data_IF_475045703673
#
_entry.id   IF_475045703673
#
_cell.length_a   1.000
_cell.length_b   1.000
_cell.length_c   1.000
_cell.angle_alpha   90.00
_cell.angle_beta   90.00
_cell.angle_gamma   90.00
#
_symmetry.space_group_name_H-M   'P 1'
#
loop_
_entity.id
_entity.type
_entity.pdbx_description
1 polymer ?
#
# COMPACT_ATOMS: atom_id res chain seq x y z
N UNK A 1 31.38 0.75 -44.96
CA UNK A 1 31.02 -0.18 -44.73
C UNK A 1 30.16 0.64 -43.73
N UNK A 2 29.04 1.72 -44.10
CA UNK A 2 28.76 2.56 -42.86
C UNK A 2 27.01 1.81 -42.97
N UNK A 3 26.39 1.04 -41.78
CA UNK A 3 24.91 0.69 -41.41
C UNK A 3 24.77 2.27 -41.03
N UNK A 4 24.19 2.98 -41.23
CA UNK A 4 23.05 3.67 -40.56
C UNK A 4 21.31 2.80 -39.96
N UNK A 5 21.85 2.89 -38.96
CA UNK A 5 20.30 1.96 -38.26
C UNK A 5 19.69 3.32 -38.25
N UNK A 6 18.56 3.18 -38.71
CA UNK A 6 17.04 4.18 -38.96
C UNK A 6 16.55 4.71 -37.67
N UNK A 7 16.44 6.23 -37.24
CA UNK A 7 15.35 6.32 -36.09
C UNK A 7 14.02 5.76 -36.74
N UNK A 8 13.04 6.05 -35.97
CA UNK A 8 11.41 5.86 -35.60
C UNK A 8 11.19 4.33 -35.52
N UNK A 9 10.62 4.62 -34.10
CA UNK A 9 9.11 3.35 -33.53
C UNK A 9 8.84 4.17 -32.59
N UNK A 10 8.12 5.52 -32.52
CA UNK A 10 7.46 5.97 -31.45
C UNK A 10 5.98 5.40 -31.99
N UNK A 11 5.90 4.17 -31.57
CA UNK A 11 4.43 3.40 -31.95
C UNK A 11 3.77 3.49 -30.61
N UNK A 12 2.96 5.18 -30.29
CA UNK A 12 1.71 5.18 -30.03
C UNK A 12 1.60 4.62 -28.64
N UNK A 13 2.62 4.62 -27.22
CA UNK A 13 1.94 5.08 -26.03
C UNK A 13 0.97 5.86 -25.10
N UNK A 14 -0.66 5.73 -25.84
CA UNK A 14 -1.27 6.17 -25.12
C UNK A 14 -1.60 5.70 -23.59
N UNK A 15 -1.10 6.52 -22.94
CA UNK A 15 -1.19 6.49 -21.87
C UNK A 15 -2.46 6.18 -21.41
N UNK A 16 -3.15 5.01 -20.71
CA UNK A 16 -3.87 4.65 -20.42
C UNK A 16 -4.39 5.22 -18.98
N UNK A 17 -5.21 6.02 -18.90
CA UNK A 17 -5.26 6.84 -17.69
C UNK A 17 -6.83 6.23 -17.12
N UNK A 18 -6.64 6.39 -16.03
CA UNK A 18 -8.41 5.97 -15.41
C UNK A 18 -9.37 7.06 -15.86
N UNK A 19 -9.15 8.00 -16.20
CA UNK A 19 -10.39 8.66 -17.27
C UNK A 19 -10.68 8.13 -18.76
N UNK A 20 -9.21 7.42 -18.92
CA UNK A 20 -9.43 7.03 -20.60
C UNK A 20 -10.39 5.51 -20.20
N UNK A 21 -10.08 4.77 -19.42
CA UNK A 21 -10.91 3.92 -19.42
C UNK A 21 -12.60 4.07 -18.46
N UNK A 22 -12.65 5.37 -18.18
CA UNK A 22 -14.54 5.43 -17.49
C UNK A 22 -14.91 6.09 -18.61
N UNK A 23 -14.10 6.59 -19.61
CA UNK A 23 -14.95 6.89 -20.79
C UNK A 23 -14.90 6.16 -21.85
N UNK A 24 -14.46 4.75 -21.73
CA UNK A 24 -14.89 3.76 -22.49
C UNK A 24 -15.89 2.92 -22.05
N UNK A 25 -15.85 3.11 -20.26
CA UNK A 25 -17.15 2.56 -20.15
C UNK A 25 -18.52 3.30 -20.31
N UNK A 26 -18.27 4.79 -20.17
CA UNK A 26 -19.66 5.36 -20.72
C UNK A 26 -19.78 5.02 -22.05
N UNK A 27 -18.79 5.33 -23.18
CA UNK A 27 -19.07 4.54 -24.71
C UNK A 27 -19.73 2.98 -24.61
N UNK A 28 -19.56 2.34 -23.53
CA UNK A 28 -19.71 0.94 -23.74
C UNK A 28 -21.35 0.84 -23.42
N UNK A 29 -21.90 1.81 -22.27
CA UNK A 29 -23.34 1.90 -21.73
C UNK A 29 -24.32 2.52 -22.72
N UNK A 30 -24.09 3.56 -23.55
CA UNK A 30 -24.58 4.31 -24.53
C UNK A 30 -24.66 3.10 -25.78
N UNK A 31 -23.77 1.99 -26.39
CA UNK A 31 -23.98 1.55 -27.47
C UNK A 31 -25.25 0.19 -26.93
N UNK A 32 -24.92 -0.23 -25.41
CA UNK A 32 -25.78 -1.34 -24.52
C UNK A 32 -27.52 -0.09 -25.01
N UNK A 33 -27.47 0.66 -24.80
CA UNK A 33 -28.49 1.37 -24.97
C UNK A 33 -29.20 1.80 -26.07
N UNK A 34 -28.21 1.85 -26.93
CA UNK A 34 -29.04 1.81 -28.41
C UNK A 34 -28.84 -0.04 -29.08
N UNK A 35 -28.25 -0.65 -28.86
CA UNK A 35 -28.85 -2.07 -28.97
C UNK A 35 -30.26 -2.83 -28.29
N UNK A 36 -30.14 -2.04 -27.05
CA UNK A 36 -31.70 -2.54 -26.71
C UNK A 36 -32.78 -1.65 -27.53
N UNK A 37 -32.78 -0.36 -27.36
CA UNK A 37 -33.84 1.02 -28.89
C UNK A 37 -34.20 -0.04 -29.88
N UNK A 38 -32.84 -0.61 -30.53
CA UNK A 38 -33.52 -1.61 -31.70
C UNK A 38 -33.81 -2.98 -31.53
N UNK A 39 -33.18 -3.52 -30.15
CA UNK A 39 -34.06 -4.90 -29.81
C UNK A 39 -35.95 -4.63 -29.23
N UNK A 40 -36.10 -3.56 -28.53
CA UNK A 40 -37.88 -2.96 -28.97
C UNK A 40 -38.43 -3.02 -29.94
N UNK A 41 -37.82 -2.27 -31.20
CA UNK A 41 -38.59 -2.33 -32.36
C UNK A 41 -38.40 -3.51 -33.05
N UNK A 42 -37.60 -4.45 -32.89
CA UNK A 42 -38.15 -5.75 -33.19
C UNK A 42 -38.86 -6.49 -32.39
N UNK A 43 -39.23 -6.01 -31.07
CA UNK A 43 -40.22 -6.89 -30.06
C UNK A 43 -41.73 -6.74 -31.04
N UNK A 44 -41.92 -5.17 -31.22
CA UNK A 44 -43.10 -4.62 -31.57
C UNK A 44 -43.33 -4.87 -32.66
N UNK A 45 -42.32 -6.01 -33.76
CA UNK A 45 -42.43 -6.36 -34.96
C UNK A 45 -42.82 -8.05 -34.77
N UNK A 46 -44.26 -8.39 -34.58
CA UNK A 46 -44.77 -10.02 -34.56
C UNK A 46 -43.70 -10.67 -34.16
N UNK A 47 -42.75 -10.92 -32.78
CA UNK A 47 -42.27 -12.08 -32.97
C UNK A 47 -41.07 -12.56 -34.09
N UNK A 48 -40.78 -11.69 -34.67
CA UNK A 48 -39.77 -11.78 -35.95
C UNK A 48 -38.57 -12.15 -35.75
N UNK A 49 -38.17 -11.49 -34.38
CA UNK A 49 -37.01 -11.18 -33.85
C UNK A 49 -35.53 -11.47 -34.67
N UNK A 50 -34.52 -11.37 -34.41
CA UNK A 50 -33.14 -11.58 -35.32
C UNK A 50 -33.30 -12.29 -36.16
N UNK A 51 -33.37 -13.37 -35.78
CA UNK A 51 -33.38 -14.02 -36.92
C UNK A 51 -34.53 -15.09 -37.73
N UNK A 52 -35.85 -14.47 -37.35
CA UNK A 52 -37.22 -14.89 -38.18
C UNK A 52 -36.95 -14.57 -39.12
N UNK A 53 -37.71 -15.26 -40.14
CA UNK A 53 -37.96 -15.51 -41.60
C UNK A 53 -38.94 -14.30 -41.95
N UNK A 54 -38.46 -13.25 -43.10
CA UNK A 54 -39.05 -12.22 -43.56
C UNK A 54 -40.35 -12.63 -44.47
N UNK A 55 -39.87 -13.96 -45.22
CA UNK A 55 -41.01 -13.95 -46.11
C UNK A 55 -41.80 -15.15 -45.77
N UNK A 56 -42.89 -15.12 -46.56
CA UNK A 56 -43.79 -15.25 -46.03
C UNK A 56 -43.86 -17.24 -46.79
N UNK A 57 -44.66 -18.04 -47.08
CA UNK A 57 -44.40 -20.05 -47.49
C UNK A 57 -44.81 -19.55 -48.61
N UNK A 58 -44.87 -17.88 -49.79
CA UNK A 58 -44.97 -18.20 -50.98
C UNK A 58 -43.35 -17.53 -51.52
N UNK A 59 -43.23 -16.67 -51.18
CA UNK A 59 -41.73 -16.14 -51.35
C UNK A 59 -41.59 -14.98 -51.09
N UNK A 60 -43.10 -14.09 -50.90
CA UNK A 60 -43.28 -12.54 -50.62
C UNK A 60 -42.67 -12.21 -49.35
N UNK A 61 -42.27 -10.83 -49.59
CA UNK A 61 -42.19 -10.52 -47.88
C UNK A 61 -43.69 -9.91 -47.61
N UNK A 62 -43.36 -10.70 -46.12
CA UNK A 62 -44.22 -10.60 -44.80
C UNK A 62 -45.02 -9.46 -44.90
N UNK A 63 -46.34 -9.10 -45.34
CA UNK A 63 -47.07 -7.60 -45.52
C UNK A 63 -47.79 -7.21 -43.92
N UNK A 64 -47.62 -8.34 -43.03
CA UNK A 64 -47.62 -8.03 -41.31
C UNK A 64 -46.83 -7.54 -40.55
N UNK A 65 -45.71 -7.24 -41.50
CA UNK A 65 -44.34 -6.59 -40.86
C UNK A 65 -43.85 -5.68 -41.76
N UNK A 66 -42.89 -4.95 -41.10
CA UNK A 66 -42.29 -3.89 -41.68
C UNK A 66 -40.61 -4.80 -41.84
N UNK A 67 -40.73 -5.08 -43.13
CA UNK A 67 -39.47 -5.81 -43.06
C UNK A 67 -38.34 -4.71 -43.69
N UNK A 68 -38.52 -3.69 -43.83
CA UNK A 68 -37.43 -2.42 -44.28
C UNK A 68 -36.88 -2.29 -42.66
N UNK A 69 -38.07 -1.92 -41.75
CA UNK A 69 -37.45 -2.00 -40.77
C UNK A 69 -36.73 -2.57 -39.29
N UNK A 70 -36.92 -4.23 -39.74
CA UNK A 70 -36.53 -5.15 -39.11
C UNK A 70 -35.07 -5.76 -39.86
N UNK A 71 -35.04 -5.30 -41.27
CA UNK A 71 -33.18 -5.78 -41.74
C UNK A 71 -32.97 -4.57 -41.36
N UNK A 72 -33.23 -2.86 -41.17
CA UNK A 72 -32.17 -1.86 -40.86
C UNK A 72 -31.61 -2.53 -39.21
N UNK A 73 -32.81 -2.62 -37.99
CA UNK A 73 -32.34 -2.92 -36.74
C UNK A 73 -31.90 -4.06 -36.54
N UNK A 74 -31.87 -5.10 -37.43
CA UNK A 74 -30.77 -5.94 -37.71
C UNK A 74 -29.74 -5.99 -37.97
N UNK A 75 -29.26 -5.03 -38.71
CA UNK A 75 -27.88 -4.46 -39.45
C UNK A 75 -27.33 -3.80 -37.98
N UNK A 76 -28.28 -3.24 -37.85
CA UNK A 76 -27.64 -1.71 -36.92
C UNK A 76 -27.25 -2.87 -35.47
N UNK A 77 -27.81 -3.68 -34.86
CA UNK A 77 -27.90 -4.63 -34.39
C UNK A 77 -26.74 -5.36 -33.89
N UNK A 78 -26.26 -6.10 -35.20
CA UNK A 78 -25.03 -6.69 -35.33
C UNK A 78 -23.93 -5.92 -35.80
N UNK A 79 -23.91 -4.73 -35.99
CA UNK A 79 -22.55 -3.66 -36.02
C UNK A 79 -22.65 -3.35 -34.59
N UNK A 80 -23.68 -2.96 -33.93
CA UNK A 80 -23.06 -2.53 -32.49
C UNK A 80 -22.57 -3.28 -31.41
N UNK A 81 -22.97 -4.82 -31.59
CA UNK A 81 -22.71 -5.78 -30.81
C UNK A 81 -20.92 -6.27 -31.25
N UNK A 82 -20.99 -6.06 -32.49
CA UNK A 82 -19.48 -6.09 -32.83
C UNK A 82 -18.21 -4.64 -32.30
N UNK A 83 -18.99 -3.51 -32.32
CA UNK A 83 -18.37 -2.44 -31.53
C UNK A 83 -18.30 -2.34 -29.77
N UNK A 84 -19.27 -3.35 -29.24
CA UNK A 84 -19.16 -3.41 -28.06
C UNK A 84 -18.32 -4.55 -27.84
N UNK A 85 -18.20 -5.83 -28.67
CA UNK A 85 -17.05 -6.49 -28.28
C UNK A 85 -15.67 -6.14 -28.66
N UNK A 86 -15.43 -4.77 -29.73
CA UNK A 86 -14.40 -4.16 -29.50
C UNK A 86 -14.22 -3.40 -28.46
N UNK A 87 -14.48 -2.79 -27.96
CA UNK A 87 -14.17 -1.60 -26.56
C UNK A 87 -14.47 -2.58 -25.05
N UNK A 88 -15.32 -3.62 -24.96
CA UNK A 88 -15.12 -4.76 -24.05
C UNK A 88 -13.42 -5.41 -23.69
N UNK A 89 -13.21 -5.62 -25.00
CA UNK A 89 -11.62 -5.61 -25.31
C UNK A 89 -10.56 -4.86 -24.86
N UNK A 90 -10.89 -3.70 -25.31
CA UNK A 90 -9.98 -2.56 -24.80
C UNK A 90 -10.07 -2.27 -23.50
N UNK A 91 -11.37 -2.16 -22.43
CA UNK A 91 -11.34 -2.13 -21.12
C UNK A 91 -10.56 -2.95 -20.56
N UNK A 92 -10.75 -4.31 -21.21
CA UNK A 92 -9.98 -5.35 -20.57
C UNK A 92 -8.76 -4.84 -20.38
N UNK A 93 -7.95 -4.67 -21.25
CA UNK A 93 -6.25 -4.65 -22.16
C UNK A 93 -6.43 -3.10 -21.38
N UNK A 94 -7.02 -2.02 -21.29
CA UNK A 94 -6.68 -0.58 -20.60
C UNK A 94 -6.44 -1.18 -18.55
N UNK A 95 -7.43 -2.01 -18.45
CA UNK A 95 -7.82 -2.80 -16.69
C UNK A 95 -6.52 -3.58 -16.07
N UNK A 96 -5.82 -4.10 -16.85
CA UNK A 96 -5.05 -5.07 -16.61
C UNK A 96 -3.37 -4.41 -16.91
N UNK A 97 -3.47 -3.20 -17.81
CA UNK A 97 -1.97 -2.18 -17.74
C UNK A 97 -2.39 -1.38 -16.43
N UNK A 98 -3.32 -0.73 -16.17
CA UNK A 98 -3.34 -0.15 -14.36
C UNK A 98 -3.12 -0.75 -13.43
N UNK A 99 -3.66 -2.10 -13.16
CA UNK A 99 -3.13 -2.68 -12.25
C UNK A 99 -1.56 -3.58 -11.90
N UNK A 100 -1.56 -3.83 -13.58
CA UNK A 100 0.02 -4.19 -13.62
C UNK A 100 0.62 -3.25 -12.65
N UNK A 101 0.66 -2.04 -13.23
CA UNK A 101 1.31 -0.63 -12.82
C UNK A 101 1.14 -0.41 -11.51
N UNK A 102 0.09 -0.73 -11.01
CA UNK A 102 0.16 -0.34 -9.42
C UNK A 102 0.83 -1.36 -8.51
N UNK A 103 0.54 -2.33 -9.03
CA UNK A 103 1.06 -3.98 -8.11
C UNK A 103 2.69 -3.92 -8.65
N UNK A 104 3.51 -2.98 -9.69
CA UNK A 104 4.73 -3.08 -9.38
C UNK A 104 5.61 -2.38 -9.15
N UNK A 105 4.50 -1.19 -8.43
CA UNK A 105 4.77 0.04 -7.93
C UNK A 105 4.82 -0.41 -6.31
N UNK A 106 3.83 -0.97 -5.74
CA UNK A 106 3.15 -1.47 -4.64
C UNK A 106 4.08 -2.31 -4.09
N UNK A 107 4.82 -3.34 -5.48
CA UNK A 107 5.95 -4.41 -4.57
C UNK A 107 6.99 -3.75 -4.70
N UNK A 108 7.74 -2.39 -5.23
CA UNK A 108 8.75 -1.92 -5.00
C UNK A 108 8.93 -1.19 -3.82
N UNK A 109 7.81 -0.54 -3.25
CA UNK A 109 7.83 0.69 -2.16
C UNK A 109 7.64 -0.86 -0.94
N UNK A 110 6.99 -2.08 -1.09
CA UNK A 110 6.89 -2.66 -0.29
C UNK A 110 8.52 -3.30 0.25
N UNK A 111 9.35 -3.33 -1.10
CA UNK A 111 10.73 -4.00 -0.76
C UNK A 111 11.86 -3.03 -0.40
N UNK A 112 11.20 -1.59 -0.69
CA UNK A 112 12.14 -0.36 -0.16
C UNK A 112 12.29 -0.22 1.31
N UNK A 113 10.58 -0.47 1.75
CA UNK A 113 10.16 -0.73 3.12
C UNK A 113 10.81 -1.49 3.79
N UNK A 114 11.00 -2.77 3.31
CA UNK A 114 11.40 -4.17 3.70
C UNK A 114 12.99 -3.66 3.91
N UNK A 115 13.60 -3.18 3.10
CA UNK A 115 15.36 -2.98 3.32
C UNK A 115 15.50 -2.03 4.48
N UNK A 116 14.49 -0.68 4.26
CA UNK A 116 14.91 0.18 5.39
C UNK A 116 14.83 -0.40 6.96
N UNK A 117 13.75 -0.77 6.83
CA UNK A 117 13.39 -1.78 8.28
C UNK A 117 14.32 -2.92 8.39
N UNK A 118 15.21 -3.75 7.78
CA UNK A 118 16.13 -4.42 7.50
C UNK A 118 17.80 -3.57 8.37
N UNK A 119 17.86 -2.27 7.84
CA UNK A 119 18.50 -1.32 7.81
C UNK A 119 18.59 -0.64 9.32
N UNK A 120 17.93 -0.34 9.31
CA UNK A 120 17.10 -0.12 10.61
C UNK A 120 17.92 -0.97 12.36
N UNK A 121 16.94 -2.45 11.48
CA UNK A 121 17.75 -3.58 12.46
C UNK A 121 19.13 -3.97 12.50
N UNK A 122 19.43 -3.67 11.28
CA UNK A 122 21.26 -4.15 11.84
C UNK A 122 22.48 -2.49 12.20
N UNK A 123 21.35 -1.47 12.35
CA UNK A 123 21.95 -0.31 13.24
C UNK A 123 22.03 -0.88 14.34
N UNK A 124 23.57 -0.89 15.02
CA UNK A 124 23.69 -0.78 16.60
C UNK A 124 22.88 0.23 17.28
N UNK A 125 21.74 -0.27 18.36
CA UNK A 125 21.40 0.85 19.11
C UNK A 125 22.22 1.79 19.91
N UNK A 126 22.33 2.91 19.59
CA UNK A 126 23.26 4.18 19.60
C UNK A 126 22.40 4.12 21.83
N UNK A 127 23.89 4.06 22.60
CA UNK A 127 23.58 4.87 23.71
C UNK A 127 23.48 6.17 23.95
N UNK A 128 22.81 6.68 24.59
CA UNK A 128 22.50 7.81 24.64
C UNK A 128 23.12 8.78 26.13
N UNK A 129 23.40 7.61 27.47
CA UNK A 129 23.72 8.11 28.22
C UNK A 129 24.81 6.98 28.96
N UNK A 130 25.54 7.55 29.87
CA UNK A 130 26.65 6.65 31.15
C UNK A 130 26.47 6.60 32.15
N UNK A 131 26.58 5.70 32.46
CA UNK A 131 26.49 5.30 34.52
C UNK A 131 28.16 6.09 34.93
N UNK A 132 27.96 7.44 35.42
CA UNK A 132 29.16 7.47 35.54
C UNK A 132 29.20 7.43 37.29
N UNK A 133 28.42 7.04 37.95
CA UNK A 133 28.94 6.49 39.51
C UNK A 133 27.59 5.64 40.11
N UNK A 134 28.08 4.67 41.09
CA UNK A 134 26.95 3.91 41.82
C UNK A 134 26.99 3.87 42.89
N UNK A 135 26.47 4.36 43.84
CA UNK A 135 26.20 4.49 45.31
C UNK A 135 25.92 2.29 46.13
N UNK A 136 26.74 1.78 46.34
CA UNK A 136 27.00 0.43 47.01
C UNK A 136 25.19 0.05 47.98
N UNK A 137 24.80 -0.78 47.53
CA UNK A 137 23.21 -1.20 48.56
C UNK A 137 22.33 -0.56 47.26
N UNK A 138 22.27 0.38 46.85
CA UNK A 138 21.57 1.26 45.80
C UNK A 138 20.47 0.38 45.41
N UNK A 139 19.50 0.58 44.73
CA UNK A 139 18.62 -0.34 43.81
C UNK A 139 19.57 -0.37 42.45
N UNK A 140 19.90 0.62 41.82
CA UNK A 140 20.99 0.63 40.40
C UNK A 140 22.22 -0.26 41.00
N UNK A 141 22.50 -0.66 42.15
CA UNK A 141 23.56 -1.01 42.51
C UNK A 141 23.37 -3.14 42.55
N UNK A 142 21.91 -3.25 42.95
CA UNK A 142 21.34 -4.43 43.16
C UNK A 142 20.99 -5.13 41.88
N UNK A 143 20.41 -4.14 40.85
CA UNK A 143 19.93 -4.25 39.51
C UNK A 143 21.07 -4.59 38.78
N UNK A 144 22.67 -4.46 39.51
CA UNK A 144 23.63 -4.99 38.40
C UNK A 144 23.92 -4.34 37.54
N UNK A 145 23.81 -3.05 37.40
CA UNK A 145 24.45 -1.70 36.85
C UNK A 145 26.09 -1.45 37.19
N UNK A 146 26.71 -1.06 36.32
CA UNK A 146 28.29 -1.10 36.70
C UNK A 146 28.53 0.52 36.61
N UNK A 147 29.81 1.22 36.77
CA UNK A 147 29.90 1.98 36.47
C UNK A 147 30.68 2.29 34.66
N UNK A 148 30.37 3.00 33.87
CA UNK A 148 31.12 2.84 32.77
C UNK A 148 30.13 2.08 31.60
N UNK A 149 28.71 1.56 32.20
CA UNK A 149 27.43 1.17 31.40
C UNK A 149 27.06 2.37 30.17
N UNK A 150 26.92 2.13 29.25
CA UNK A 150 26.69 3.16 28.30
C UNK A 150 25.23 2.26 27.78
N UNK A 151 23.97 3.40 28.65
CA UNK A 151 22.43 3.43 28.48
C UNK A 151 21.93 3.69 26.76
N UNK A 152 21.58 2.12 26.34
CA UNK A 152 20.63 2.38 25.15
C UNK A 152 19.83 2.42 25.31
N UNK A 153 18.56 1.88 25.95
CA UNK A 153 17.38 1.79 26.35
C UNK A 153 17.04 2.08 27.93
N UNK A 154 15.83 3.11 28.48
CA UNK A 154 15.74 2.37 29.75
C UNK A 154 14.54 2.69 30.23
N UNK A 155 13.90 1.66 30.21
CA UNK A 155 12.08 1.42 30.12
C UNK A 155 11.42 2.34 28.94
N UNK A 156 10.74 3.23 28.46
CA UNK A 156 10.39 3.85 27.42
C UNK A 156 11.46 4.76 26.54
N UNK A 157 12.45 4.99 27.67
CA UNK A 157 13.88 5.67 26.64
C UNK A 157 14.78 5.72 25.91
N UNK A 158 14.94 6.15 24.84
CA UNK A 158 15.52 5.01 23.98
C UNK A 158 16.62 6.64 23.38
N UNK A 159 17.52 6.18 22.60
CA UNK A 159 18.25 7.83 21.86
C UNK A 159 17.57 8.60 20.82
N UNK A 160 16.03 7.86 20.68
CA UNK A 160 14.86 9.19 19.62
C UNK A 160 14.57 9.51 20.55
N UNK A 161 14.20 9.25 21.50
CA UNK A 161 13.18 10.17 22.36
C UNK A 161 13.75 10.92 23.92
N UNK A 162 14.99 10.46 23.87
CA UNK A 162 15.57 11.20 24.48
C UNK A 162 16.01 12.30 24.46
N UNK A 163 15.58 13.57 25.21
CA UNK A 163 15.73 15.23 25.18
C UNK A 163 16.88 15.48 26.21
N UNK A 164 16.60 15.36 27.40
CA UNK A 164 16.95 15.49 28.70
C UNK A 164 17.14 14.14 29.90
N UNK A 165 17.90 14.38 30.70
CA UNK A 165 17.55 13.60 32.33
C UNK A 165 16.42 13.81 32.34
N UNK A 166 16.03 15.06 32.28
CA UNK A 166 14.34 14.37 33.57
C UNK A 166 13.72 13.90 32.67
N UNK A 167 14.10 13.10 31.46
CA UNK A 167 13.32 11.73 30.69
C UNK A 167 13.35 10.88 31.92
N UNK A 168 14.22 10.14 31.91
CA UNK A 168 14.99 9.47 32.65
C UNK A 168 14.04 9.15 34.21
N UNK A 169 14.06 10.29 35.18
CA UNK A 169 13.64 10.64 36.02
C UNK A 169 11.86 10.52 35.97
N UNK A 170 11.54 11.23 35.30
CA UNK A 170 10.23 10.98 34.96
C UNK A 170 9.78 8.90 34.95
N UNK A 171 10.20 8.86 34.22
CA UNK A 171 9.84 7.13 34.06
C UNK A 171 10.12 6.40 35.14
N UNK A 172 11.40 6.50 35.89
CA UNK A 172 11.54 5.93 37.15
C UNK A 172 10.56 6.53 38.34
N UNK A 173 10.38 7.70 38.39
CA UNK A 173 9.21 8.21 39.34
C UNK A 173 7.64 7.75 38.91
N UNK A 174 7.56 7.25 37.78
CA UNK A 174 6.12 6.86 37.72
C UNK A 174 5.90 5.43 37.46
N UNK A 175 7.54 4.59 37.48
CA UNK A 175 7.80 2.99 37.67
C UNK A 175 8.71 2.73 39.33
N UNK A 176 7.96 3.42 40.40
CA UNK A 176 8.44 3.42 41.77
C UNK A 176 7.98 2.13 42.52
N UNK A 177 8.84 1.05 42.37
CA UNK A 177 8.24 -0.22 42.82
C UNK A 177 8.34 -1.25 41.74
N UNK A 178 8.26 -0.83 40.65
CA UNK A 178 7.62 -1.56 39.21
C UNK A 178 9.13 -2.30 38.63
N UNK A 179 9.42 -2.95 37.89
CA UNK A 179 10.84 -3.21 37.49
C UNK A 179 10.77 -2.84 36.31
N UNK A 180 11.51 -2.03 35.93
CA UNK A 180 12.32 -1.34 34.50
C UNK A 180 13.36 -1.82 34.21
N UNK A 181 13.10 -2.28 32.88
CA UNK A 181 13.80 -3.10 31.52
C UNK A 181 15.01 -2.16 31.46
N UNK A 182 16.08 -2.07 31.41
CA UNK A 182 17.42 -1.44 30.72
C UNK A 182 18.42 -2.32 29.91
N UNK A 183 18.31 -1.67 28.87
CA UNK A 183 19.72 -2.40 28.27
C UNK A 183 20.71 -0.99 28.10
N UNK A 184 21.92 -2.07 28.30
CA UNK A 184 23.44 -0.98 28.33
C UNK A 184 24.49 -1.88 27.42
N UNK A 185 25.60 -1.24 26.93
CA UNK A 185 26.57 -1.55 26.60
C UNK A 185 27.75 -1.80 27.51
N UNK A 186 28.09 -2.96 27.90
CA UNK A 186 29.08 -3.10 27.98
C UNK A 186 29.95 -3.50 28.17
N UNK A 187 31.33 -3.11 27.74
CA UNK A 187 32.61 -3.97 26.92
C UNK A 187 32.30 -4.10 25.58
N UNK A 188 31.37 -4.02 24.77
CA UNK A 188 30.95 -3.73 23.69
C UNK A 188 29.68 -5.02 23.77
N UNK A 189 29.28 -5.23 24.63
CA UNK A 189 28.37 -6.00 24.89
C UNK A 189 26.99 -5.69 25.10
N UNK A 190 26.10 -5.78 24.44
CA UNK A 190 24.37 -5.68 25.15
C UNK A 190 23.48 -6.53 26.05
N UNK A 191 23.78 -5.54 27.14
CA UNK A 191 23.22 -6.31 28.37
C UNK A 191 21.95 -5.63 28.59
N UNK A 192 21.08 -6.82 28.99
CA UNK A 192 19.79 -6.21 29.76
C UNK A 192 19.40 -6.65 30.99
N UNK A 193 19.16 -5.49 31.68
CA UNK A 193 19.33 -5.34 33.39
C UNK A 193 17.49 -5.16 33.58
N UNK A 194 17.05 -5.34 35.03
CA UNK A 194 16.02 -5.27 35.45
C UNK A 194 16.01 -4.34 36.58
N UNK A 195 15.74 -3.32 36.67
CA UNK A 195 15.99 -1.96 37.54
C UNK A 195 14.75 -1.75 38.41
N UNK A 196 14.33 -2.19 39.36
CA UNK A 196 13.59 -1.42 40.22
C UNK A 196 13.31 -0.20 41.23
N UNK A 197 12.87 1.13 41.06
CA UNK A 197 12.83 2.18 41.57
C UNK A 197 12.36 2.05 42.65
N UNK A 198 13.35 2.75 43.54
CA UNK A 198 12.29 2.30 45.42
C UNK A 198 13.37 3.23 46.10
N UNK A 199 12.40 3.75 47.63
CA UNK A 199 13.08 4.38 48.49
C UNK A 199 14.28 3.21 49.21
N UNK A 200 15.31 4.36 49.46
CA UNK A 200 16.65 3.87 50.30
C UNK A 200 17.46 4.95 51.17
N UNK A 201 18.34 4.60 51.08
CA UNK A 201 19.20 4.74 52.71
C UNK A 201 19.47 6.24 52.16
N UNK A 202 20.09 6.49 50.68
CA UNK A 202 20.46 7.63 49.90
C UNK A 202 19.35 8.10 49.21
N UNK A 203 19.83 8.87 48.00
CA UNK A 203 19.40 9.86 47.31
C UNK A 203 18.73 9.63 46.27
N UNK A 204 17.07 10.11 45.92
CA UNK A 204 16.30 9.68 45.23
C UNK A 204 16.18 8.21 44.93
N UNK A 205 15.28 7.42 43.73
CA UNK A 205 14.86 6.40 43.92
C UNK A 205 15.94 5.24 43.40
N UNK A 206 16.73 5.32 42.54
CA UNK A 206 17.96 4.76 42.28
C UNK A 206 19.51 4.43 42.69
N UNK A 207 20.03 5.28 43.29
CA UNK A 207 21.40 5.66 43.72
C UNK A 207 22.46 5.46 42.48
N UNK A 208 22.70 5.59 41.00
CA UNK A 208 23.11 5.94 40.17
C UNK A 208 23.41 7.34 39.88
N UNK A 209 24.46 8.02 39.32
CA UNK A 209 25.06 9.14 38.63
C UNK A 209 24.79 8.68 37.00
N UNK A 210 23.84 9.56 36.38
CA UNK A 210 23.64 9.13 34.95
C UNK A 210 24.16 10.65 34.25
N UNK A 211 25.13 10.15 33.19
CA UNK A 211 25.18 11.83 32.67
C UNK A 211 25.02 11.64 30.57
N UNK A 212 24.65 12.30 30.23
CA UNK A 212 23.82 12.13 28.92
C UNK A 212 25.25 12.08 27.77
N UNK A 213 25.24 11.00 27.04
CA UNK A 213 26.42 11.44 25.78
C UNK A 213 26.19 12.24 25.11
N UNK A 214 27.43 13.29 24.91
CA UNK A 214 27.51 14.33 24.07
C UNK A 214 27.07 13.76 22.60
N UNK A 215 26.41 14.06 22.21
CA UNK A 215 26.91 14.19 20.15
C UNK A 215 28.01 14.52 19.73
#
# INVERSE_FOLDING_TARGET
HGLKMTEESDHNNSTFTVDYVKNLVKKKDEIEEQIKAYYDVLEDQKGVGMDGPLVDVEGYPRADVDVFQVRTARHNISCLQNDHKAIMLEIEEALHQLHAREKAKRAWDEAEAREEAMEQARSPPQPFARVDAITPGSPASLAGLHVGDEIVEFGSVNSVNFQNLQNIAMVVQHSEGKPLSITVIRSGQTVHLGLTPQRWSGRGLLGCNIVPLRK
#
